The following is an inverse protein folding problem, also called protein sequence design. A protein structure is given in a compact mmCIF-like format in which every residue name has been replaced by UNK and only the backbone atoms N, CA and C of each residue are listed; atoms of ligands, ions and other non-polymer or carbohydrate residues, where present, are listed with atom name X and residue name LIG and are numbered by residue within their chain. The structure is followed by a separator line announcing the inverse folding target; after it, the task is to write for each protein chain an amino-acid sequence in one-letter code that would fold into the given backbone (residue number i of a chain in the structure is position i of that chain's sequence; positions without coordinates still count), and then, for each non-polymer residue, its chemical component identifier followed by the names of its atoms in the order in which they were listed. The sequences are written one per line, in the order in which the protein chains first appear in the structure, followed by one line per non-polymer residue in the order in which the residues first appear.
data_IF_971891035605
#
_entry.id   IF_971891035605
#
_cell.length_a   1.000
_cell.length_b   1.000
_cell.length_c   1.000
_cell.angle_alpha   90.00
_cell.angle_beta   90.00
_cell.angle_gamma   90.00
#
_symmetry.space_group_name_H-M   'P 1'
#
loop_
_entity.id
_entity.type
_entity.pdbx_description
1 polymer ?
#
# COMPACT_ATOMS: atom_id res chain seq x y z
N UNK A 1 13.00 -29.66 -6.61
CA UNK A 1 11.70 -29.47 -5.63
C UNK A 1 12.36 -28.30 -4.79
N UNK A 2 12.21 -26.74 -5.27
CA UNK A 2 12.40 -25.83 -4.90
C UNK A 2 11.76 -25.79 -3.31
N UNK A 3 12.64 -25.72 -2.27
CA UNK A 3 12.23 -25.26 -0.75
C UNK A 3 11.34 -23.73 -0.96
N UNK A 4 10.37 -23.65 -0.49
CA UNK A 4 9.85 -22.67 0.19
C UNK A 4 10.55 -22.51 1.43
N UNK A 5 11.87 -21.72 2.05
CA UNK A 5 12.20 -21.25 2.97
C UNK A 5 11.38 -19.90 2.92
N UNK A 6 10.66 -19.60 3.48
CA UNK A 6 10.66 -18.28 4.26
C UNK A 6 11.92 -17.55 4.63
N UNK A 7 13.16 -17.41 3.83
CA UNK A 7 13.90 -16.80 4.84
C UNK A 7 13.62 -15.23 4.27
N UNK A 8 13.27 -15.17 5.52
CA UNK A 8 13.03 -13.03 5.39
C UNK A 8 14.99 -13.29 5.51
N UNK A 9 15.01 -12.58 4.10
CA UNK A 9 16.48 -12.02 4.05
C UNK A 9 16.23 -10.46 4.57
N UNK A 10 16.41 -10.17 5.86
CA UNK A 10 16.70 -9.05 5.92
C UNK A 10 17.66 -8.52 5.76
N UNK A 11 17.98 -7.58 4.52
CA UNK A 11 19.77 -7.39 4.60
C UNK A 11 19.31 -6.03 5.75
N UNK A 12 20.04 -6.63 7.20
CA UNK A 12 20.87 -6.00 7.78
C UNK A 12 22.21 -5.43 7.13
N UNK A 13 21.60 -4.24 6.97
CA UNK A 13 22.98 -2.94 6.66
C UNK A 13 23.17 -3.01 5.41
N UNK A 14 22.62 -1.67 4.35
CA UNK A 14 23.87 -0.44 4.03
C UNK A 14 22.95 0.80 2.99
N UNK A 15 21.50 1.01 3.51
CA UNK A 15 20.67 1.95 3.47
C UNK A 15 21.59 3.42 3.62
N UNK A 16 21.32 3.54 2.82
CA UNK A 16 22.01 5.29 2.47
C UNK A 16 21.52 6.36 3.56
N UNK A 17 22.21 6.77 4.61
CA UNK A 17 21.63 8.08 5.40
C UNK A 17 20.70 8.38 5.00
N UNK A 18 19.35 9.25 5.48
CA UNK A 18 18.98 10.00 4.84
C UNK A 18 19.26 11.57 4.63
N UNK A 19 20.39 12.01 4.94
CA UNK A 19 20.98 13.40 4.77
C UNK A 19 22.14 12.92 3.53
N UNK A 20 21.99 11.68 3.31
CA UNK A 20 23.27 11.45 1.99
C UNK A 20 21.98 11.15 0.68
N UNK A 21 21.00 11.03 0.78
CA UNK A 21 20.42 10.50 -0.37
C UNK A 21 19.86 11.90 -1.43
N UNK A 22 20.29 11.16 -2.51
CA UNK A 22 19.95 12.49 -3.87
C UNK A 22 17.99 13.09 -3.44
N UNK A 23 18.36 14.29 -3.71
CA UNK A 23 16.60 14.75 -4.27
C UNK A 23 16.19 14.30 -5.34
N UNK A 24 15.04 13.88 -5.40
CA UNK A 24 13.96 13.21 -6.56
C UNK A 24 12.56 14.13 -6.61
N UNK A 25 12.21 14.66 -7.32
CA UNK A 25 11.13 15.02 -7.45
C UNK A 25 10.26 14.21 -8.14
N UNK A 26 10.47 13.74 -8.96
CA UNK A 26 9.72 12.65 -9.76
C UNK A 26 9.52 11.54 -8.93
N UNK A 27 8.17 10.58 -8.81
CA UNK A 27 7.90 9.59 -8.44
C UNK A 27 9.02 8.45 -8.94
N UNK A 28 9.59 7.47 -7.94
CA UNK A 28 10.32 6.86 -8.00
C UNK A 28 9.78 5.50 -8.91
N UNK A 29 10.27 5.04 -9.87
CA UNK A 29 9.63 4.09 -10.84
C UNK A 29 9.39 2.66 -10.15
N UNK A 30 8.65 2.39 -9.96
CA UNK A 30 8.33 0.81 -9.48
C UNK A 30 9.33 -0.69 -10.15
N UNK A 31 9.35 -0.01 -11.71
CA UNK A 31 9.91 -0.94 -12.25
C UNK A 31 11.85 -0.69 -12.50
N UNK A 32 12.35 -0.26 -11.35
CA UNK A 32 14.05 0.19 -11.23
C UNK A 32 14.27 -0.37 -10.05
N UNK A 33 15.30 -1.05 -9.74
CA UNK A 33 16.20 -1.15 -8.65
C UNK A 33 16.65 -0.14 -8.28
N UNK A 34 17.21 -0.44 -6.37
CA UNK A 34 18.03 0.78 -6.56
C UNK A 34 19.58 1.19 -7.03
N UNK A 35 20.19 -0.29 -7.83
CA UNK A 35 21.41 -0.49 -8.34
C UNK A 35 21.25 0.03 -9.94
N UNK A 36 19.79 0.26 -9.83
CA UNK A 36 19.69 0.48 -11.50
C UNK A 36 19.42 -0.17 -12.48
N UNK A 37 19.07 -1.85 -12.00
CA UNK A 37 18.71 -2.85 -12.79
C UNK A 37 17.06 -2.79 -12.92
N UNK A 38 16.28 -3.02 -14.17
CA UNK A 38 14.73 -3.13 -14.19
C UNK A 38 14.48 -4.23 -14.16
N UNK A 39 13.05 -4.12 -13.93
CA UNK A 39 12.05 -5.05 -13.63
C UNK A 39 11.39 -5.25 -15.08
N UNK A 40 11.81 -6.46 -15.49
CA UNK A 40 11.75 -7.51 -16.88
C UNK A 40 10.51 -8.23 -16.63
N UNK A 41 10.39 -9.18 -15.58
CA UNK A 41 9.95 -10.39 -15.08
C UNK A 41 9.43 -10.36 -14.12
N UNK A 42 8.32 -11.56 -13.82
CA UNK A 42 7.64 -11.82 -12.58
C UNK A 42 8.57 -11.96 -11.52
N UNK A 43 9.47 -12.52 -11.48
CA UNK A 43 10.62 -12.81 -10.58
C UNK A 43 11.60 -11.52 -10.38
N UNK A 44 11.90 -10.80 -11.44
CA UNK A 44 12.53 -9.29 -10.86
C UNK A 44 11.13 -9.02 -10.27
N UNK A 45 10.15 -8.48 -10.14
CA UNK A 45 9.23 -8.28 -9.38
C UNK A 45 8.94 -9.20 -8.37
N UNK A 46 9.25 -9.83 -7.66
CA UNK A 46 9.11 -10.78 -6.58
C UNK A 46 10.24 -10.24 -5.82
N UNK A 47 11.94 -10.05 -6.71
CA UNK A 47 12.86 -9.65 -5.47
C UNK A 47 13.10 -8.30 -5.32
N UNK A 48 12.07 -7.22 -6.25
CA UNK A 48 12.04 -5.87 -6.29
C UNK A 48 11.05 -5.36 -5.11
N UNK A 49 9.84 -6.19 -5.21
CA UNK A 49 8.62 -6.29 -3.73
C UNK A 49 10.09 -6.12 -2.45
N UNK A 50 10.61 -7.47 -2.49
CA UNK A 50 11.26 -7.39 -1.10
C UNK A 50 12.30 -6.66 -0.54
N UNK A 51 13.08 -5.64 -2.23
CA UNK A 51 13.69 -4.78 -1.69
C UNK A 51 13.01 -3.46 -1.08
N UNK A 52 11.97 -2.98 -1.78
CA UNK A 52 10.43 -1.84 -1.86
C UNK A 52 10.33 -1.96 0.19
N UNK A 53 9.88 -3.44 0.43
CA UNK A 53 9.46 -3.81 1.53
C UNK A 53 10.50 -3.72 3.01
N UNK A 54 11.92 -4.19 2.48
CA UNK A 54 13.05 -3.69 3.41
C UNK A 54 13.07 -2.09 3.92
N UNK A 55 13.27 -1.35 2.23
CA UNK A 55 13.16 -0.17 2.26
C UNK A 55 11.90 0.53 3.17
N UNK A 56 11.11 0.05 2.84
CA UNK A 56 9.77 0.77 3.72
C UNK A 56 10.28 0.18 5.65
N UNK A 57 10.62 -0.99 5.50
CA UNK A 57 10.88 -1.28 7.29
C UNK A 57 12.09 -0.45 7.55
N UNK A 58 13.33 0.03 6.60
CA UNK A 58 14.23 0.76 6.85
C UNK A 58 13.95 2.57 7.19
N UNK A 59 13.55 2.68 6.32
CA UNK A 59 13.41 4.23 6.09
C UNK A 59 12.13 5.06 7.18
N UNK A 60 11.27 4.02 7.18
CA UNK A 60 9.50 4.57 7.84
C UNK A 60 8.87 3.72 8.52
N UNK A 61 9.01 2.26 8.82
CA UNK A 61 7.52 1.65 9.69
C UNK A 61 9.14 1.19 10.71
N UNK A 62 10.16 0.89 10.63
CA UNK A 62 10.78 -0.56 11.39
C UNK A 62 10.53 -1.59 11.04
N UNK A 63 11.69 -2.62 11.70
CA UNK A 63 11.97 -4.07 11.44
C UNK A 63 10.49 -4.55 12.39
N UNK A 64 9.55 -5.63 11.88
CA UNK A 64 9.15 -6.67 12.97
C UNK A 64 9.99 -6.88 13.97
N UNK A 65 9.61 -6.91 15.05
CA UNK A 65 10.98 -7.89 15.92
C UNK A 65 10.95 -9.44 15.53
N UNK A 66 11.84 -10.10 15.82
CA UNK A 66 12.40 -11.24 15.31
C UNK A 66 11.01 -12.50 15.92
N UNK A 67 10.69 -13.06 15.12
CA UNK A 67 9.64 -14.03 15.42
C UNK A 67 10.53 -15.22 15.39
N UNK A 68 11.26 -15.71 15.27
CA UNK A 68 12.44 -17.05 15.26
C UNK A 68 12.38 -17.50 16.66
N UNK A 69 11.15 -17.34 17.86
CA UNK A 69 11.00 -18.11 19.03
C UNK A 69 9.36 -18.74 18.53
N UNK A 70 8.81 -18.15 17.21
CA UNK A 70 7.84 -18.96 17.27
C UNK A 70 7.87 -20.45 16.68
N UNK A 71 7.23 -21.28 17.57
CA UNK A 71 6.87 -22.73 17.39
C UNK A 71 6.36 -23.44 15.91
N UNK A 72 7.20 -23.59 14.94
CA UNK A 72 6.17 -24.62 13.95
C UNK A 72 6.57 -25.75 13.75
N UNK A 73 5.82 -26.40 14.04
CA UNK A 73 6.35 -28.21 14.07
C UNK A 73 6.08 -28.49 12.25
N UNK A 74 6.62 -29.52 12.29
CA UNK A 74 7.18 -30.32 11.06
C UNK A 74 7.44 -31.89 11.59
N UNK A 75 6.75 -32.60 10.64
CA UNK A 75 7.60 -33.95 10.46
C UNK A 75 7.67 -33.82 8.90
N UNK A 76 9.27 -35.09 8.52
CA UNK A 76 9.70 -35.61 7.93
C UNK A 76 9.23 -37.02 7.77
N UNK A 77 8.20 -37.23 6.17
CA UNK A 77 8.32 -38.39 6.10
C UNK A 77 8.76 -39.01 4.85
N UNK A 78 8.83 -40.52 4.59
CA UNK A 78 9.25 -41.33 3.14
C UNK A 78 9.13 -40.20 1.65
N UNK A 79 7.84 -39.42 2.18
CA UNK A 79 6.85 -39.07 0.98
C UNK A 79 7.14 -37.49 0.75
N UNK A 80 8.17 -36.91 1.24
CA UNK A 80 8.17 -35.18 1.71
C UNK A 80 8.29 -35.11 3.05
N UNK A 81 8.44 -33.74 3.09
CA UNK A 81 8.41 -32.23 4.28
C UNK A 81 6.87 -32.27 4.33
N UNK A 82 6.05 -32.82 5.82
CA UNK A 82 4.59 -32.53 6.31
C UNK A 82 4.89 -31.51 7.52
N UNK A 83 4.63 -30.52 7.24
CA UNK A 83 4.17 -29.61 7.88
C UNK A 83 3.25 -29.02 8.74
N UNK A 84 3.14 -29.59 9.74
CA UNK A 84 1.73 -29.24 10.79
C UNK A 84 1.91 -28.28 11.39
N UNK A 85 1.01 -27.01 10.90
CA UNK A 85 0.64 -25.85 11.11
C UNK A 85 -0.55 -26.10 11.94
N UNK A 86 -0.46 -26.45 13.61
CA UNK A 86 -2.23 -26.25 13.98
C UNK A 86 -2.26 -24.76 14.26
N UNK A 87 -3.18 -24.12 13.69
CA UNK A 87 -4.12 -23.27 14.14
C UNK A 87 -5.24 -23.44 14.36
N UNK A 88 -5.64 -22.87 15.73
CA UNK A 88 -6.71 -22.53 16.59
C UNK A 88 -7.71 -21.52 15.31
N UNK A 89 -8.60 -21.82 14.36
CA UNK A 89 -9.34 -21.15 13.44
C UNK A 89 -10.68 -21.71 14.15
N UNK A 90 -11.30 -21.08 14.46
CA UNK A 90 -12.64 -21.03 14.49
C UNK A 90 -13.30 -21.46 12.76
N UNK A 91 -13.88 -22.64 13.08
CA UNK A 91 -14.34 -23.69 11.84
C UNK A 91 -15.10 -22.87 11.16
N UNK A 92 -15.80 -21.96 11.44
CA UNK A 92 -16.80 -20.56 10.65
C UNK A 92 -16.25 -19.49 9.56
N UNK A 93 -14.72 -19.12 10.36
CA UNK A 93 -14.08 -18.20 9.99
C UNK A 93 -13.15 -18.80 8.91
N UNK A 94 -13.76 -18.63 7.53
CA UNK A 94 -12.76 -18.85 6.20
C UNK A 94 -11.56 -17.65 6.42
N UNK A 95 -10.25 -17.63 6.45
CA UNK A 95 -8.72 -16.96 6.68
C UNK A 95 -8.15 -16.63 5.51
N UNK A 96 -8.71 -17.47 4.67
CA UNK A 96 -8.04 -17.19 2.94
C UNK A 96 -8.69 -16.11 2.16
N UNK A 97 -10.10 -15.40 3.01
CA UNK A 97 -10.70 -14.74 2.30
C UNK A 97 -10.93 -13.32 3.48
N UNK A 98 -9.63 -13.19 4.41
CA UNK A 98 -9.82 -12.47 5.24
C UNK A 98 -9.22 -10.90 4.28
N UNK A 99 -10.15 -9.83 5.11
CA UNK A 99 -9.84 -8.60 4.89
C UNK A 99 -9.71 -7.21 6.05
N UNK A 100 -8.44 -6.32 5.63
CA UNK A 100 -8.25 -5.79 6.72
C UNK A 100 -8.23 -4.30 5.73
N UNK A 101 -9.46 -3.11 6.50
CA UNK A 101 -9.66 -2.27 6.21
C UNK A 101 -9.85 -1.28 7.67
N UNK A 102 -9.53 0.51 7.21
CA UNK A 102 -9.24 1.34 8.49
C UNK A 102 -9.57 2.34 7.67
N UNK A 103 -10.19 3.28 8.42
CA UNK A 103 -10.66 4.84 8.01
C UNK A 103 -9.20 5.54 8.53
N UNK A 104 -8.83 6.94 7.88
CA UNK A 104 -7.88 7.98 8.36
C UNK A 104 -6.37 6.93 8.82
N UNK A 105 -6.20 7.21 9.97
CA UNK A 105 -4.71 6.74 10.80
C UNK A 105 -5.08 5.11 10.76
N UNK A 106 -6.24 4.90 10.79
CA UNK A 106 -6.19 3.32 10.42
C UNK A 106 -6.21 2.79 9.51
N UNK A 107 -6.30 3.66 8.68
CA UNK A 107 -6.70 3.30 6.80
C UNK A 107 -4.66 3.10 6.46
N UNK A 108 -3.74 4.48 7.02
CA UNK A 108 -2.67 4.33 6.99
C UNK A 108 -2.10 2.45 7.66
N UNK A 109 -2.31 2.53 9.12
CA UNK A 109 -2.26 0.95 8.97
C UNK A 109 -2.40 -0.75 8.60
N UNK A 110 -3.65 0.16 8.03
CA UNK A 110 -4.12 -0.99 6.93
C UNK A 110 -3.11 -1.51 5.96
N UNK A 111 -2.28 -0.49 5.26
CA UNK A 111 -1.17 -0.69 4.20
C UNK A 111 -0.18 -1.54 4.98
N UNK A 112 0.27 -0.91 5.78
CA UNK A 112 1.23 -1.78 6.52
C UNK A 112 1.44 -3.07 7.21
N UNK A 113 -0.25 -3.27 7.44
CA UNK A 113 -0.16 -4.94 8.07
C UNK A 113 -0.38 -5.30 6.59
N UNK A 114 -0.99 -5.08 5.19
CA UNK A 114 -1.14 -5.58 4.31
C UNK A 114 0.58 -5.97 3.52
N UNK A 115 1.38 -4.84 3.76
CA UNK A 115 2.70 -5.53 3.52
C UNK A 115 3.14 -6.33 4.06
N UNK A 116 3.33 -6.27 5.51
CA UNK A 116 4.25 -7.19 6.52
C UNK A 116 3.22 -8.70 6.62
N UNK A 117 2.13 -8.45 6.23
CA UNK A 117 0.96 -9.66 6.55
C UNK A 117 0.32 -10.22 4.88
N UNK A 118 1.00 -11.30 4.57
CA UNK A 118 0.51 -11.53 3.16
C UNK A 118 -1.21 -12.09 3.52
N UNK A 119 -1.17 -13.00 4.25
CA UNK A 119 -2.66 -13.21 4.61
C UNK A 119 -4.27 -12.94 4.19
N UNK A 120 -3.92 -11.50 4.34
CA UNK A 120 -4.84 -10.52 3.82
C UNK A 120 -5.01 -10.58 2.32
N UNK A 121 -6.04 -11.12 2.13
CA UNK A 121 -6.71 -11.10 0.94
C UNK A 121 -7.13 -9.98 0.02
N UNK A 122 -7.38 -8.78 0.74
CA UNK A 122 -7.56 -7.89 0.81
C UNK A 122 -7.51 -6.77 1.29
N UNK A 123 -7.38 -5.17 0.66
CA UNK A 123 -6.18 -4.19 1.76
C UNK A 123 -7.68 -3.29 1.52
N UNK A 124 -7.95 -2.21 2.26
CA UNK A 124 -8.45 -1.12 1.96
C UNK A 124 -8.41 0.10 2.77
N UNK A 125 -7.26 0.83 2.74
CA UNK A 125 -6.94 2.01 3.18
C UNK A 125 -7.73 3.47 3.18
N UNK A 126 -8.82 3.29 3.30
CA UNK A 126 -10.26 3.78 3.83
C UNK A 126 -9.41 5.58 3.83
N UNK A 127 -9.97 6.45 3.36
CA UNK A 127 -9.29 7.68 3.40
C UNK A 127 -7.56 7.93 4.30
N UNK A 128 -6.85 7.19 3.82
CA UNK A 128 -5.64 7.56 4.38
C UNK A 128 -4.76 8.33 4.75
N UNK A 129 -4.94 9.45 3.69
CA UNK A 129 -4.13 10.19 3.53
C UNK A 129 -2.09 10.16 3.38
N UNK A 130 -1.70 11.19 3.97
CA UNK A 130 -0.27 10.96 3.64
C UNK A 130 0.41 9.91 4.83
N UNK A 131 1.40 9.20 4.46
CA UNK A 131 2.00 8.30 5.30
C UNK A 131 1.06 6.75 5.43
N UNK A 132 -0.11 6.80 4.25
CA UNK A 132 -1.04 5.88 3.38
C UNK A 132 -0.79 5.65 2.00
N UNK A 133 -2.25 6.33 1.60
CA UNK A 133 -2.44 6.33 -0.08
C UNK A 133 -1.71 7.39 -0.54
N UNK A 134 -1.82 8.32 -0.13
CA UNK A 134 -1.21 9.92 -0.74
C UNK A 134 0.26 10.30 -0.69
N UNK A 135 0.63 10.17 -2.25
CA UNK A 135 1.73 10.50 -2.67
C UNK A 135 2.12 12.03 -1.89
N UNK A 136 3.53 11.25 -1.26
CA UNK A 136 4.63 12.44 -0.66
C UNK A 136 4.92 13.60 -1.62
N UNK A 137 4.75 13.38 -2.85
CA UNK A 137 5.59 14.65 -4.02
C UNK A 137 4.26 15.49 -4.42
N UNK A 138 3.29 14.55 -4.36
CA UNK A 138 2.05 15.46 -5.00
C UNK A 138 0.61 15.89 -3.92
N UNK A 139 0.39 16.91 -4.66
CA UNK A 139 -0.61 17.94 -3.91
C UNK A 139 -1.90 18.52 -4.64
N UNK A 140 -2.61 18.29 -3.99
CA UNK A 140 -3.98 19.05 -4.88
C UNK A 140 -4.13 20.57 -4.54
N UNK A 141 -3.52 20.81 -3.20
CA UNK A 141 -3.38 22.44 -2.60
C UNK A 141 -3.36 23.49 -3.82
N UNK A 142 -4.71 24.08 -3.56
CA UNK A 142 -5.00 25.06 -4.91
C UNK A 142 -5.55 24.93 -6.04
N UNK A 143 -5.40 23.77 -6.40
CA UNK A 143 -6.22 23.36 -8.03
C UNK A 143 -7.40 23.57 -7.74
N UNK A 144 -8.39 24.19 -8.67
CA UNK A 144 -9.96 24.51 -8.72
C UNK A 144 -10.13 22.97 -9.58
N UNK A 145 -11.62 22.41 -8.93
CA UNK A 145 -12.12 21.79 -9.25
C UNK A 145 -13.53 21.98 -9.57
N UNK A 146 -14.71 21.21 -9.74
CA UNK A 146 -15.88 21.43 -10.28
C UNK A 146 -16.35 21.29 -9.40
N UNK A 147 -16.18 21.41 -7.97
CA UNK A 147 -16.47 20.98 -6.34
C UNK A 147 -15.97 22.01 -5.67
N UNK A 148 -15.32 22.70 -6.39
CA UNK A 148 -14.23 23.76 -5.33
C UNK A 148 -12.80 24.16 -5.43
N UNK A 149 -12.14 24.97 -4.90
CA UNK A 149 -10.97 24.98 -5.17
C UNK A 149 -10.18 24.27 -3.27
N UNK A 150 -9.25 23.65 -3.80
CA UNK A 150 -8.51 22.45 -3.23
C UNK A 150 -8.08 23.85 -1.90
N UNK A 151 -8.35 23.20 -0.81
CA UNK A 151 -7.66 23.94 0.05
C UNK A 151 -6.46 22.74 0.81
N UNK A 152 -5.81 22.97 2.05
CA UNK A 152 -4.56 22.45 2.44
C UNK A 152 -4.78 20.91 2.50
N UNK A 153 -3.69 20.54 1.94
CA UNK A 153 -3.55 18.76 2.54
C UNK A 153 -2.45 18.46 3.30
N UNK A 154 -2.63 17.09 4.07
CA UNK A 154 -1.70 16.87 5.38
C UNK A 154 -0.10 16.62 4.49
N UNK A 155 0.38 17.55 5.24
CA UNK A 155 2.21 17.78 4.75
C UNK A 155 3.17 16.50 5.31
N UNK A 156 3.91 16.52 4.73
CA UNK A 156 5.02 15.50 5.48
C UNK A 156 5.80 16.03 7.05
N UNK A 157 5.79 17.19 7.70
CA UNK A 157 5.81 17.52 8.77
C UNK A 157 4.92 17.43 9.51
N UNK A 158 3.75 17.45 8.92
CA UNK A 158 2.71 16.70 9.80
C UNK A 158 2.66 15.80 11.05
N UNK A 159 3.03 14.97 10.10
CA UNK A 159 3.54 13.18 10.23
C UNK A 159 4.67 13.17 11.00
N UNK A 160 5.25 14.50 11.41
CA UNK A 160 6.29 14.24 12.01
C UNK A 160 6.40 15.26 13.31
N UNK A 161 5.21 15.35 13.33
CA UNK A 161 4.56 16.43 14.98
C UNK A 161 4.42 15.22 15.84
N UNK A 162 5.07 15.93 17.28
CA UNK A 162 5.13 15.23 18.63
C UNK A 162 3.24 13.98 18.38
N UNK A 163 2.37 15.01 18.25
CA UNK A 163 0.82 13.68 17.74
C UNK A 163 1.51 12.48 17.11
N UNK A 164 2.14 12.42 16.05
CA UNK A 164 1.71 11.69 14.78
C UNK A 164 3.19 11.09 14.74
N UNK A 165 4.51 11.41 15.28
CA UNK A 165 5.47 10.96 14.55
C UNK A 165 5.96 9.81 15.64
N UNK A 166 4.47 9.06 16.94
CA UNK A 166 5.28 7.77 16.74
C UNK A 166 4.61 6.18 16.20
N UNK A 167 3.70 7.01 14.66
CA UNK A 167 3.56 5.49 14.01
C UNK A 167 4.39 5.18 12.91
N UNK A 168 5.74 6.13 13.09
CA UNK A 168 6.67 6.04 12.34
C UNK A 168 7.92 5.54 13.02
N UNK A 169 9.13 5.21 12.49
CA UNK A 169 11.22 4.60 12.77
C UNK A 169 11.47 6.63 12.97
N UNK A 170 12.64 6.36 13.84
CA UNK A 170 13.21 7.39 13.84
C UNK A 170 14.01 8.28 12.28
N UNK A 171 13.95 7.53 11.43
CA UNK A 171 14.99 7.36 10.88
C UNK A 171 14.16 8.05 9.69
N UNK A 172 12.62 8.21 9.45
CA UNK A 172 11.46 8.71 9.10
C UNK A 172 11.78 9.98 9.35
N UNK A 173 11.81 10.19 10.74
CA UNK A 173 11.70 11.75 10.86
C UNK A 173 12.35 12.84 11.01
N UNK A 174 13.43 12.39 9.83
CA UNK A 174 15.00 13.17 9.52
C UNK A 174 14.77 13.42 8.28
N UNK A 175 13.60 13.09 7.84
CA UNK A 175 13.39 13.34 6.07
C UNK A 175 12.75 15.26 6.62
N UNK A 176 13.37 15.90 5.78
CA UNK A 176 12.37 17.19 5.74
C UNK A 176 11.48 17.59 4.26
N UNK A 177 12.13 17.34 3.46
CA UNK A 177 11.79 17.10 2.03
C UNK A 177 11.19 16.12 1.82
N UNK A 178 9.66 15.77 0.88
CA UNK A 178 9.49 14.56 -0.16
C UNK A 178 10.61 14.15 -0.41
N UNK A 179 11.28 14.95 -1.51
CA UNK A 179 12.03 14.42 -2.65
C UNK A 179 13.12 13.63 -2.29
N UNK A 180 14.04 13.76 -0.64
CA UNK A 180 14.47 13.35 0.02
C UNK A 180 13.94 11.54 0.16
N UNK A 181 13.42 11.33 0.26
CA UNK A 181 12.47 9.89 0.04
C UNK A 181 13.12 8.84 -0.59
N UNK A 182 13.51 7.76 -0.61
CA UNK A 182 13.66 6.98 -1.84
C UNK A 182 12.89 6.26 -2.16
N UNK A 183 11.26 6.72 -1.77
CA UNK A 183 10.37 6.25 -2.43
C UNK A 183 9.29 6.88 -2.41
N UNK A 184 7.83 6.16 -2.38
CA UNK A 184 6.55 7.37 -2.62
C UNK A 184 5.58 6.34 -2.03
N UNK A 185 4.55 6.86 -2.00
CA UNK A 185 2.97 5.78 -1.28
C UNK A 185 2.48 4.66 -2.51
N UNK A 186 2.77 5.15 -4.00
CA UNK A 186 2.68 3.80 -5.01
C UNK A 186 3.35 2.63 -4.93
N UNK A 187 4.63 2.56 -4.25
CA UNK A 187 5.44 1.75 -4.18
C UNK A 187 4.74 0.99 -2.87
N UNK A 188 3.86 1.59 -2.02
CA UNK A 188 3.80 0.66 -1.15
C UNK A 188 2.40 0.17 -1.25
N UNK A 189 1.83 0.95 -1.86
CA UNK A 189 0.37 0.29 -2.48
C UNK A 189 1.18 -0.56 -3.60
N UNK A 190 1.79 -1.06 -4.29
CA UNK A 190 1.98 -2.01 -5.43
C UNK A 190 2.35 -3.51 -4.64
N UNK A 191 3.39 -3.09 -3.18
CA UNK A 191 3.48 -4.28 -2.37
C UNK A 191 1.90 -4.96 -2.03
N UNK A 192 1.03 -4.20 -2.23
CA UNK A 192 -0.43 -5.23 -2.30
C UNK A 192 -0.60 -6.09 -3.50
N UNK A 193 -0.02 -5.84 -4.83
CA UNK A 193 -0.33 -6.68 -5.93
C UNK A 193 0.76 -8.02 -5.73
N UNK A 194 -0.49 -9.22 -6.22
CA UNK A 194 -1.54 -9.13 -6.93
C UNK A 194 -2.54 -9.57 -5.54
N UNK A 195 -2.87 -9.35 -4.52
CA UNK A 195 -3.46 -9.40 -3.66
C UNK A 195 -5.04 -7.78 -3.77
N UNK A 196 -5.94 -8.11 -3.25
CA UNK A 196 -6.76 -7.24 -3.78
C UNK A 196 -6.52 -5.93 -2.82
N UNK A 197 -6.51 -4.25 -3.66
CA UNK A 197 -6.38 -3.48 -3.07
C UNK A 197 -7.97 -2.41 -3.55
N UNK A 198 -8.36 -1.92 -2.11
CA UNK A 198 -9.42 -0.95 -2.96
C UNK A 198 -9.26 0.18 -2.27
N UNK A 199 -9.01 1.07 -2.90
CA UNK A 199 -9.06 2.97 -2.60
C UNK A 199 -10.11 3.44 -2.61
N UNK A 200 -10.70 3.87 -0.84
CA UNK A 200 -11.77 4.59 -1.26
C UNK A 200 -11.87 5.77 -0.11
N UNK A 201 -12.68 6.90 -0.50
CA UNK A 201 -12.87 8.03 0.47
C UNK A 201 -13.34 8.53 0.32
N UNK A 202 -13.63 10.28 0.16
CA UNK A 202 -14.15 11.29 -0.17
C UNK A 202 -13.36 12.25 -0.70
N UNK A 203 -13.75 12.32 -2.00
CA UNK A 203 -13.13 13.19 -3.18
C UNK A 203 -12.99 14.53 -2.71
N UNK A 204 -13.93 15.43 -1.61
CA UNK A 204 -13.95 16.89 -0.92
C UNK A 204 -12.91 16.74 0.14
N UNK A 205 -12.06 15.72 0.13
CA UNK A 205 -11.27 15.62 1.62
C UNK A 205 -10.34 16.19 1.66
N UNK A 206 -9.78 17.38 1.43
CA UNK A 206 -8.45 17.93 0.92
C UNK A 206 -7.42 17.60 1.77
N UNK A 207 -7.93 17.46 2.76
CA UNK A 207 -6.47 16.63 4.13
C UNK A 207 -6.09 15.79 3.83
N UNK A 208 -6.77 14.14 3.33
CA UNK A 208 -6.04 13.23 3.13
C UNK A 208 -5.75 13.25 1.28
N UNK A 209 -5.52 14.62 0.92
CA UNK A 209 -5.20 14.27 -0.66
C UNK A 209 -5.78 13.68 -1.04
N UNK A 210 -7.24 13.39 -1.87
CA UNK A 210 -7.74 12.81 -2.66
C UNK A 210 -7.35 12.18 -4.04
N UNK A 211 -6.48 13.60 -4.54
CA UNK A 211 -5.98 13.52 -6.11
C UNK A 211 -4.37 12.63 -5.80
N UNK A 212 -3.63 13.21 -4.80
CA UNK A 212 -2.67 12.40 -4.37
C UNK A 212 -2.75 11.16 -3.74
N UNK A 213 -3.47 10.55 -3.18
CA UNK A 213 -4.16 8.98 -3.13
C UNK A 213 -4.02 8.58 -4.49
N UNK A 214 -5.12 8.84 -5.37
CA UNK A 214 -5.43 8.77 -6.45
C UNK A 214 -3.66 8.57 -7.78
N UNK A 215 -3.25 9.39 -7.30
CA UNK A 215 -1.54 8.88 -8.29
C UNK A 215 -1.03 7.75 -7.96
N UNK A 216 -0.99 7.58 -6.49
CA UNK A 216 -0.43 6.76 -5.60
C UNK A 216 -1.61 4.76 -6.54
N UNK A 217 -2.74 5.07 -6.51
CA UNK A 217 -3.36 4.23 -7.62
C UNK A 217 -2.86 3.87 -8.54
N UNK A 218 -3.05 5.07 -9.30
CA UNK A 218 -2.69 5.06 -11.09
C UNK A 218 -1.41 4.66 -10.66
N UNK A 219 -0.09 4.87 -10.01
CA UNK A 219 1.28 4.23 -10.63
C UNK A 219 0.99 2.89 -10.23
N UNK A 220 0.77 2.27 -8.82
CA UNK A 220 0.00 0.69 -8.52
C UNK A 220 -0.37 -0.04 -9.36
N UNK A 221 -1.51 1.03 -10.15
CA UNK A 221 -2.05 0.03 -11.53
C UNK A 221 -1.01 -0.43 -12.02
N UNK A 222 -0.16 0.12 -12.92
CA UNK A 222 0.99 -0.10 -13.80
C UNK A 222 1.72 -2.00 -13.45
N UNK A 223 1.49 -1.84 -11.86
CA UNK A 223 2.42 -3.32 -11.53
C UNK A 223 1.52 -4.08 -11.65
N UNK A 224 0.13 -3.83 -10.95
CA UNK A 224 -0.65 -4.88 -11.07
C UNK A 224 -1.17 -5.08 -12.68
N UNK A 225 -1.10 -4.28 -13.95
CA UNK A 225 -1.10 -4.49 -14.63
C UNK A 225 -0.20 -5.67 -15.20
N UNK A 226 1.46 -5.28 -15.21
CA UNK A 226 2.43 -6.20 -15.18
C UNK A 226 2.19 -7.54 -15.17
N UNK A 227 1.60 -7.77 -13.44
CA UNK A 227 1.68 -9.11 -13.19
C UNK A 227 -0.02 -9.50 -13.55
N UNK A 228 -0.48 -9.19 -14.22
CA UNK A 228 -1.57 -9.90 -14.75
C UNK A 228 -3.32 -9.31 -13.70
N UNK A 229 -2.66 -8.54 -13.06
CA UNK A 229 -3.89 -8.44 -11.73
C UNK A 229 -4.56 -7.14 -11.91
N UNK A 230 -4.91 -6.98 -13.04
CA UNK A 230 -5.74 -5.44 -13.26
C UNK A 230 -6.97 -5.35 -12.48
N UNK A 231 -7.44 -6.35 -12.34
CA UNK A 231 -8.80 -6.52 -11.84
C UNK A 231 -8.88 -6.51 -10.34
N UNK A 232 -7.79 -6.77 -9.88
CA UNK A 232 -7.27 -6.52 -8.40
C UNK A 232 -7.29 -5.33 -7.46
N UNK A 233 -7.07 -4.35 -8.05
CA UNK A 233 -6.53 -2.78 -7.39
C UNK A 233 -7.99 -2.08 -8.08
N UNK A 234 -8.58 -1.57 -7.26
CA UNK A 234 -9.91 -0.45 -6.99
C UNK A 234 -9.84 0.46 -6.83
N UNK A 235 -10.58 1.64 -7.56
CA UNK A 235 -11.05 2.51 -6.52
C UNK A 235 -12.57 3.42 -6.87
N UNK A 236 -12.91 3.47 -5.07
CA UNK A 236 -14.26 4.08 -5.08
C UNK A 236 -14.28 4.99 -4.51
N UNK A 237 -14.31 6.30 -5.17
CA UNK A 237 -14.73 7.50 -4.43
C UNK A 237 -16.06 7.95 -4.63
N UNK A 238 -16.62 8.76 -3.15
CA UNK A 238 -18.15 9.53 -3.11
C UNK A 238 -17.63 10.74 -2.83
N UNK A 239 -19.12 11.80 -2.99
CA UNK A 239 -19.25 13.07 -2.36
C UNK A 239 -18.68 12.87 -0.87
N UNK A 240 -17.84 14.44 -0.45
CA UNK A 240 -17.95 14.67 0.75
C UNK A 240 -16.95 14.65 1.32
N UNK A 241 -16.47 14.94 2.48
CA UNK A 241 -15.35 15.24 2.81
C UNK A 241 -14.57 13.79 3.96
N UNK A 242 -13.81 14.17 5.35
CA UNK A 242 -13.19 13.16 6.24
C UNK A 242 -14.51 12.37 7.18
N UNK A 243 -15.18 11.50 6.28
CA UNK A 243 -16.32 11.18 7.27
C UNK A 243 -16.35 9.71 6.44
N UNK A 244 -16.83 8.45 6.79
CA UNK A 244 -17.41 6.93 6.81
C UNK A 244 -18.34 6.97 6.91
N UNK A 245 -19.13 6.63 5.30
CA UNK A 245 -20.55 6.37 5.18
C UNK A 245 -20.90 5.15 4.68
N UNK A 246 -22.26 5.14 4.61
CA UNK A 246 -22.74 4.03 4.12
C UNK A 246 -22.38 3.06 2.75
N UNK A 247 -22.37 4.28 1.70
CA UNK A 247 -21.67 4.36 0.84
C UNK A 247 -20.43 3.60 0.69
N UNK A 248 -19.68 3.83 1.30
CA UNK A 248 -17.87 3.48 1.72
C UNK A 248 -18.41 1.88 2.17
N UNK A 249 -19.11 1.79 3.19
CA UNK A 249 -18.96 0.15 3.33
C UNK A 249 -19.21 -1.00 2.33
N UNK A 250 -19.90 0.00 1.76
CA UNK A 250 -21.21 -1.03 0.01
C UNK A 250 -20.30 -1.02 -0.47
N UNK A 251 -19.34 0.35 -0.90
CA UNK A 251 -18.38 -0.21 -1.93
C UNK A 251 -17.29 -1.85 -1.33
N UNK A 252 -17.27 -1.26 -0.46
CA UNK A 252 -15.77 -2.30 0.58
C UNK A 252 -17.16 -3.57 0.21
N UNK A 253 -18.02 -3.85 0.53
CA UNK A 253 -18.78 -5.20 0.48
C UNK A 253 -18.81 -6.05 -0.93
N UNK A 254 -19.16 -4.65 -1.59
CA UNK A 254 -19.33 -5.51 -3.45
C UNK A 254 -18.08 -5.72 -3.56
N UNK A 255 -16.66 -4.99 -3.61
CA UNK A 255 -15.89 -5.21 -4.03
C UNK A 255 -15.41 -6.54 -3.05
N UNK A 256 -15.13 -7.27 -2.06
CA UNK A 256 -15.27 -8.22 -1.43
C UNK A 256 -15.90 -9.43 -2.02
N UNK A 257 -17.24 -9.25 -2.28
CA UNK A 257 -18.14 -9.91 -2.95
C UNK A 257 -17.57 -10.40 -4.86
N UNK A 258 -16.74 -9.56 -5.30
CA UNK A 258 -16.26 -9.37 -6.64
C UNK A 258 -15.03 -10.60 -6.55
N UNK A 259 -13.90 -9.92 -5.55
CA UNK A 259 -12.63 -10.37 -5.93
C UNK A 259 -12.43 -11.77 -5.00
N UNK A 260 -13.17 -11.87 -4.15
CA UNK A 260 -13.18 -12.48 -3.07
C UNK A 260 -14.27 -14.32 -3.09
N UNK A 261 -15.47 -13.51 -4.12
CA UNK A 261 -16.63 -14.45 -4.33
C UNK A 261 -16.76 -14.55 -5.88
N UNK A 262 -16.66 -13.64 -6.68
CA UNK A 262 -16.75 -13.55 -8.14
C UNK A 262 -18.22 -12.98 -8.74
N UNK A 263 -18.46 -12.61 -7.39
CA UNK A 263 -19.96 -11.55 -7.48
C UNK A 263 -19.65 -10.44 -8.07
N UNK A 264 -19.88 -10.15 -9.50
CA UNK A 264 -19.74 -9.12 -9.98
C UNK A 264 -20.34 -7.67 -9.43
N UNK A 265 -20.12 -6.50 -9.20
CA UNK A 265 -20.67 -5.31 -8.76
C UNK A 265 -21.85 -4.75 -9.68
N UNK A 266 -22.82 -4.58 -9.19
CA UNK A 266 -23.96 -3.94 -10.06
C UNK A 266 -23.98 -2.34 -10.38
N UNK A 267 -23.16 -1.77 -10.19
CA UNK A 267 -23.29 -0.12 -9.71
C UNK A 267 -21.92 0.63 -10.05
N UNK A 268 -21.14 -0.02 -9.24
CA UNK A 268 -19.77 0.21 -8.97
C UNK A 268 -18.39 -0.15 -10.44
N UNK A 269 -18.18 0.60 -10.94
CA UNK A 269 -17.05 0.11 -11.88
C UNK A 269 -15.67 -0.47 -11.30
N UNK A 270 -15.34 -0.06 -10.25
CA UNK A 270 -13.98 0.33 -9.45
C UNK A 270 -13.09 0.29 -10.28
N UNK A 271 -13.49 1.59 -11.09
CA UNK A 271 -12.00 2.05 -11.83
C UNK A 271 -12.38 3.70 -12.43
N UNK A 272 -13.25 4.34 -12.24
CA UNK A 272 -13.43 5.15 -12.79
C UNK A 272 -13.15 6.30 -11.64
N UNK A 273 -12.25 7.45 -11.75
CA UNK A 273 -12.01 8.26 -10.73
C UNK A 273 -12.04 9.87 -11.42
N UNK A 274 -12.64 11.04 -10.39
CA UNK A 274 -12.91 12.03 -10.82
C UNK A 274 -11.54 12.57 -11.50
N UNK A 275 -10.53 12.50 -10.77
CA UNK A 275 -8.88 12.40 -10.51
C UNK A 275 -7.98 11.93 -11.58
N UNK A 276 -9.02 11.35 -12.47
CA UNK A 276 -8.43 10.55 -13.69
C UNK A 276 -7.83 11.68 -15.07
N UNK A 277 -7.78 12.53 -15.13
CA UNK A 277 -7.09 13.76 -16.30
C UNK A 277 -5.93 14.13 -15.65
N UNK A 278 -4.95 13.53 -14.01
CA UNK A 278 -3.87 14.16 -13.93
C UNK A 278 -2.93 13.19 -15.10
N UNK A 279 -3.50 11.97 -15.59
CA UNK A 279 -2.88 11.23 -16.82
C UNK A 279 -2.67 12.36 -17.76
N UNK A 280 -3.23 13.31 -18.25
CA UNK A 280 -3.67 13.93 -19.47
C UNK A 280 -2.65 15.08 -19.21
N UNK A 281 -2.32 15.55 -18.05
CA UNK A 281 -0.88 16.72 -17.91
C UNK A 281 -0.10 16.24 -17.93
N UNK A 282 0.66 15.00 -17.83
CA UNK A 282 1.82 14.66 -17.62
C UNK A 282 2.31 14.15 -19.22
N UNK A 283 2.23 15.16 -20.26
CA UNK A 283 3.16 14.70 -21.91
C UNK A 283 4.35 16.04 -22.06
#
# INVERSE_FOLDING_TARGET
MEKDVLVLSIRKGTYISPADLPLKQELPDPFTFEDGRRVLTVSDWEERSEELQDMYHYYMYGYKPDTSGEQVSYEKTEQGLQVQVTRELYSDIDATRAVVTGFSRWGKASLVIGMMDKRFALINPHASGAGGMASFRYSLEGKVYPWGTAGRSEPLDALHSESLAHWFNSVFLAFKDPAALPFDQHELAALMAPRALLLTGGYEDDWVNPEGMYVSYAEAERVYKFLGAENQIGIAYRSGGHNRTQEDISHLLDYCDWRLRGIQPKTTDFKSSLYEPWRQGID
#
